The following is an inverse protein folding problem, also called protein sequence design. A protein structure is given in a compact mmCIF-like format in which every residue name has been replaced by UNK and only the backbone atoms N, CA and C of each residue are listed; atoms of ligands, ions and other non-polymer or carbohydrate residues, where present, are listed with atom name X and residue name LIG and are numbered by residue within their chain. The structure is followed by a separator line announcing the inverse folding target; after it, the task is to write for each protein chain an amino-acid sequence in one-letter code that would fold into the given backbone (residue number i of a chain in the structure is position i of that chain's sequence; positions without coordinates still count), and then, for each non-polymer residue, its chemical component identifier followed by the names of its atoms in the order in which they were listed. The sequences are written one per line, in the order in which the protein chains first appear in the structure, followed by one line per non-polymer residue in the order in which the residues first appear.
data_IF_573289989847
#
_entry.id   IF_573289989847
#
_cell.length_a   1.000
_cell.length_b   1.000
_cell.length_c   1.000
_cell.angle_alpha   90.00
_cell.angle_beta   90.00
_cell.angle_gamma   90.00
#
_symmetry.space_group_name_H-M   'P 1'
#
loop_
_entity.id
_entity.type
_entity.pdbx_description
1 polymer ?
#
# COMPACT_ATOMS: atom_id res chain seq x y z
N UNK A 1 -20.59 53.41 -10.02
CA UNK A 1 -19.61 52.24 -9.78
C UNK A 1 -19.85 51.47 -8.66
N UNK A 2 -20.36 49.80 -9.20
CA UNK A 2 -20.57 48.99 -8.32
C UNK A 2 -19.25 47.88 -7.98
N UNK A 3 -19.06 47.53 -6.53
CA UNK A 3 -17.96 46.89 -5.86
C UNK A 3 -18.09 45.46 -7.00
N UNK A 4 -17.24 44.94 -6.84
CA UNK A 4 -16.93 43.26 -6.82
C UNK A 4 -15.80 43.34 -5.89
N UNK A 5 -16.33 42.23 -4.48
CA UNK A 5 -15.39 41.94 -4.00
C UNK A 5 -15.15 40.70 -4.42
N UNK A 6 -13.58 40.14 -4.04
CA UNK A 6 -12.79 39.00 -4.11
C UNK A 6 -13.10 38.11 -3.15
N UNK A 7 -14.10 37.03 -3.73
CA UNK A 7 -13.86 35.80 -3.15
C UNK A 7 -13.09 35.08 -2.75
N UNK A 8 -12.70 35.08 -1.72
CA UNK A 8 -10.88 34.32 -1.74
C UNK A 8 -11.79 32.75 -1.40
N UNK A 9 -11.03 31.71 -2.34
CA UNK A 9 -11.72 30.58 -2.15
C UNK A 9 -10.90 29.37 -0.98
N UNK A 10 -11.74 29.18 -0.04
CA UNK A 10 -11.24 28.54 1.10
C UNK A 10 -10.90 27.52 0.27
N UNK A 11 -9.75 26.94 0.63
CA UNK A 11 -9.64 25.73 0.25
C UNK A 11 -10.09 24.90 1.27
N UNK A 12 -11.19 24.04 1.56
CA UNK A 12 -11.81 23.30 1.98
C UNK A 12 -10.55 22.19 2.36
N UNK A 13 -10.47 22.17 3.47
CA UNK A 13 -9.28 20.87 4.67
C UNK A 13 -10.05 19.93 3.92
N UNK A 14 -9.65 19.20 3.20
CA UNK A 14 -10.60 17.99 3.10
C UNK A 14 -10.29 16.84 4.47
N UNK A 15 -11.16 16.89 5.17
CA UNK A 15 -11.00 16.10 6.21
C UNK A 15 -10.28 14.73 6.29
N UNK A 16 -9.49 14.69 6.91
CA UNK A 16 -8.13 13.72 7.63
C UNK A 16 -8.81 12.42 7.45
N UNK A 17 -8.58 11.35 6.16
CA UNK A 17 -8.98 9.95 5.71
C UNK A 17 -9.27 9.34 7.47
N UNK A 18 -10.09 8.60 7.94
CA UNK A 18 -9.75 7.45 9.07
C UNK A 18 -10.25 6.08 8.66
N UNK A 19 -8.95 5.10 8.81
CA UNK A 19 -9.32 3.48 8.07
C UNK A 19 -9.06 3.17 9.60
N UNK A 20 -9.87 2.03 9.57
CA UNK A 20 -9.80 0.82 10.59
C UNK A 20 -8.72 -0.32 9.62
N UNK A 21 -7.66 -0.61 10.44
CA UNK A 21 -6.95 -1.68 9.95
C UNK A 21 -6.63 -3.20 10.97
N UNK A 22 -7.04 -4.26 10.34
CA UNK A 22 -6.79 -5.55 10.82
C UNK A 22 -5.25 -5.94 9.94
N UNK A 23 -4.52 -6.64 11.00
CA UNK A 23 -3.34 -7.43 10.63
C UNK A 23 -3.64 -9.03 10.60
N UNK A 24 -3.26 -9.83 9.59
CA UNK A 24 -3.63 -11.10 9.70
C UNK A 24 -2.40 -11.78 9.49
N UNK A 25 -1.41 -12.82 10.28
CA UNK A 25 -0.72 -13.49 10.65
C UNK A 25 -1.32 -14.10 10.06
N UNK A 26 -0.63 -14.72 9.09
CA UNK A 26 -1.10 -16.64 8.31
C UNK A 26 0.14 -17.44 8.15
N UNK A 27 0.45 -18.15 9.05
CA UNK A 27 1.67 -19.26 9.23
C UNK A 27 1.53 -20.35 9.17
N UNK A 28 2.32 -20.96 8.53
CA UNK A 28 2.29 -22.68 7.86
C UNK A 28 2.93 -22.95 9.37
N UNK A 29 3.25 -22.62 10.62
CA UNK A 29 3.53 -23.50 11.57
C UNK A 29 3.55 -22.49 12.67
N UNK A 30 3.93 -23.02 14.04
CA UNK A 30 4.10 -21.74 15.33
C UNK A 30 5.32 -20.96 15.08
N UNK A 31 6.48 -21.46 14.30
CA UNK A 31 7.60 -20.44 14.61
C UNK A 31 7.80 -19.62 13.84
N UNK A 32 8.64 -18.29 13.62
CA UNK A 32 8.52 -17.62 12.80
C UNK A 32 9.28 -17.69 11.39
N UNK A 33 10.19 -18.63 11.06
CA UNK A 33 10.71 -19.45 10.02
C UNK A 33 9.17 -19.77 9.40
N UNK A 34 7.79 -19.99 9.72
CA UNK A 34 7.02 -20.77 9.41
C UNK A 34 5.83 -19.44 9.12
N UNK A 35 6.79 -18.00 9.46
CA UNK A 35 5.25 -16.74 8.96
C UNK A 35 4.48 -16.54 10.08
N UNK A 36 4.75 -16.62 11.51
CA UNK A 36 4.37 -16.62 12.56
C UNK A 36 5.18 -15.42 13.06
N UNK A 37 4.77 -14.44 12.69
CA UNK A 37 5.59 -12.77 13.33
C UNK A 37 5.11 -12.47 14.59
N UNK A 38 6.38 -12.57 15.45
CA UNK A 38 6.11 -12.18 16.93
C UNK A 38 5.22 -10.82 16.91
N UNK A 39 4.42 -10.51 17.84
CA UNK A 39 3.60 -9.53 18.13
C UNK A 39 3.77 -8.24 18.13
N UNK A 40 5.77 -8.03 18.90
CA UNK A 40 6.44 -7.08 18.43
C UNK A 40 6.91 -6.16 17.21
N UNK A 41 7.08 -7.27 16.40
CA UNK A 41 7.25 -6.95 14.75
C UNK A 41 5.84 -6.74 14.31
N UNK A 42 4.75 -7.28 14.45
CA UNK A 42 3.60 -6.58 14.03
C UNK A 42 3.52 -5.18 14.46
N UNK A 43 3.45 -4.68 15.87
CA UNK A 43 3.48 -3.69 16.21
C UNK A 43 4.43 -2.81 15.60
N UNK A 44 5.51 -2.79 15.20
CA UNK A 44 6.58 -1.89 14.31
C UNK A 44 6.00 -1.95 13.10
N UNK A 45 5.85 -3.22 12.10
CA UNK A 45 5.07 -3.13 10.77
C UNK A 45 3.99 -1.64 11.48
N UNK A 46 3.18 -2.04 11.84
CA UNK A 46 1.77 -1.04 12.14
C UNK A 46 2.28 0.78 12.41
N UNK A 47 3.19 0.84 13.29
CA UNK A 47 3.71 1.66 13.06
C UNK A 47 4.65 2.62 12.00
N UNK A 48 5.58 1.76 11.18
CA UNK A 48 5.66 2.43 10.30
C UNK A 48 4.65 2.48 9.02
N UNK A 49 3.56 1.88 8.99
CA UNK A 49 2.77 2.23 8.49
C UNK A 49 1.56 3.39 8.90
N UNK A 50 1.31 3.89 10.62
CA UNK A 50 1.13 4.84 10.70
C UNK A 50 2.18 6.26 10.31
N UNK A 51 3.10 5.87 10.95
CA UNK A 51 4.09 7.03 11.07
C UNK A 51 4.59 7.38 9.30
N UNK A 52 4.00 6.73 8.48
CA UNK A 52 4.26 7.22 6.83
C UNK A 52 3.14 7.67 6.76
N UNK A 53 2.06 7.10 6.94
CA UNK A 53 0.75 7.61 6.02
C UNK A 53 -0.35 8.98 6.76
N UNK A 54 0.44 9.11 8.13
CA UNK A 54 -0.25 10.53 9.03
C UNK A 54 0.41 11.78 8.07
N UNK A 55 1.65 11.70 7.27
CA UNK A 55 2.11 12.68 6.94
C UNK A 55 1.24 13.23 5.95
N UNK A 56 0.66 12.50 5.06
CA UNK A 56 -0.50 12.62 4.20
C UNK A 56 -1.90 12.63 4.69
N UNK A 57 -2.36 12.87 6.00
CA UNK A 57 -3.41 13.14 6.52
C UNK A 57 -4.36 11.80 6.66
N UNK A 58 -3.88 10.76 6.06
CA UNK A 58 -4.31 9.53 6.63
C UNK A 58 -4.50 8.64 7.81
N UNK A 59 -4.82 8.17 8.68
CA UNK A 59 -4.85 8.42 9.87
C UNK A 59 -5.14 6.56 10.13
N UNK A 60 -4.62 5.48 10.30
CA UNK A 60 -4.98 4.20 10.53
C UNK A 60 -4.95 3.70 11.62
N UNK A 61 -6.18 3.40 12.44
CA UNK A 61 -6.36 3.12 13.32
C UNK A 61 -6.53 1.06 13.66
N UNK A 62 -5.25 0.60 14.39
CA UNK A 62 -5.07 -0.93 14.53
C UNK A 62 -6.10 -1.76 15.27
N UNK A 63 -7.26 -2.34 14.93
CA UNK A 63 -8.21 -3.00 15.08
C UNK A 63 -7.71 -3.90 15.93
N UNK A 64 -6.98 -4.72 15.81
CA UNK A 64 -6.14 -6.10 15.77
C UNK A 64 -5.62 -7.08 15.01
N UNK A 65 -4.36 -7.81 15.96
CA UNK A 65 -3.43 -9.33 14.88
C UNK A 65 -4.28 -9.43 15.36
N UNK A 66 -4.40 -10.65 14.48
CA UNK A 66 -5.00 -12.24 14.64
C UNK A 66 -4.28 -13.12 13.83
N UNK A 67 -4.03 -14.37 14.72
CA UNK A 67 -3.71 -15.25 14.09
C UNK A 67 -3.65 -16.66 13.43
N UNK A 68 -3.53 -17.11 12.45
CA UNK A 68 -4.02 -18.16 11.80
C UNK A 68 -2.50 -19.01 11.90
N UNK A 69 -3.14 -20.38 12.18
CA UNK A 69 -1.66 -21.75 11.52
C UNK A 69 -2.70 -22.50 10.53
N UNK A 70 -1.92 -22.04 9.14
CA UNK A 70 -2.61 -22.91 8.22
C UNK A 70 -1.81 -22.66 7.04
N UNK A 71 -1.54 -24.03 6.70
CA UNK A 71 -0.11 -24.36 5.58
C UNK A 71 -0.26 -23.50 4.04
N UNK A 72 -1.75 -24.65 3.69
CA UNK A 72 -2.11 -24.49 2.63
C UNK A 72 -2.60 -23.11 2.17
N UNK A 73 -3.13 -21.91 3.00
CA UNK A 73 -3.02 -20.67 3.15
C UNK A 73 -1.62 -19.64 3.49
N UNK A 74 -0.72 -20.24 4.28
CA UNK A 74 0.25 -19.57 4.57
C UNK A 74 0.95 -19.62 2.89
N UNK A 75 1.59 -20.89 2.40
CA UNK A 75 2.25 -20.82 1.20
C UNK A 75 1.60 -20.84 -0.46
N UNK A 76 0.34 -20.45 -0.60
CA UNK A 76 0.06 -20.10 -1.48
C UNK A 76 -1.32 -19.25 -1.93
N UNK A 77 -0.99 -17.76 -2.79
CA UNK A 77 -2.22 -17.11 -2.61
C UNK A 77 -3.51 -17.97 -3.29
N UNK A 78 -2.94 -18.96 -4.32
CA UNK A 78 -4.32 -19.34 -5.26
C UNK A 78 -5.40 -20.03 -3.93
N UNK A 79 -5.40 -20.10 -2.96
CA UNK A 79 -6.42 -19.95 -2.29
C UNK A 79 -6.83 -18.92 -1.38
N UNK A 80 -6.29 -17.63 -1.76
CA UNK A 80 -6.68 -16.67 -1.14
C UNK A 80 -8.39 -15.97 -0.97
N UNK A 81 -8.88 -16.58 -1.51
CA UNK A 81 -11.00 -16.63 -1.81
C UNK A 81 -11.30 -16.73 -0.73
N UNK A 82 -11.08 -18.56 -0.06
CA UNK A 82 -11.47 -18.42 1.13
C UNK A 82 -10.21 -18.55 2.32
N UNK A 83 -9.42 -18.21 2.11
CA UNK A 83 -8.90 -17.57 3.31
C UNK A 83 -9.00 -16.05 3.39
N UNK A 84 -9.34 -15.29 2.52
CA UNK A 84 -10.23 -13.99 3.17
C UNK A 84 -11.43 -13.46 3.22
N UNK A 85 -12.08 -15.16 2.82
CA UNK A 85 -13.58 -15.34 3.24
C UNK A 85 -13.54 -15.63 4.64
N UNK A 86 -13.25 -16.29 4.83
CA UNK A 86 -12.88 -16.71 7.14
C UNK A 86 -12.29 -15.65 7.64
N UNK A 87 -11.53 -14.55 6.99
CA UNK A 87 -10.54 -13.91 7.86
C UNK A 87 -10.84 -12.22 7.89
N UNK A 88 -11.39 -12.03 6.75
CA UNK A 88 -11.92 -10.57 6.47
C UNK A 88 -12.54 -10.08 7.41
N UNK A 89 -12.35 -8.76 7.87
CA UNK A 89 -13.04 -7.50 8.63
C UNK A 89 -13.36 -6.22 8.00
N UNK A 90 -14.50 -6.15 8.56
CA UNK A 90 -15.03 -4.51 8.58
C UNK A 90 -15.69 -4.20 7.46
N UNK A 91 -15.57 -3.13 7.11
CA UNK A 91 -16.32 -2.91 5.39
C UNK A 91 -15.56 -2.77 4.16
N UNK A 92 -15.76 -1.82 3.32
CA UNK A 92 -14.86 -2.05 2.43
C UNK A 92 -14.04 -0.46 2.25
N UNK A 93 -13.87 0.29 3.33
CA UNK A 93 -13.08 1.38 3.71
C UNK A 93 -11.99 0.76 4.96
N UNK A 94 -12.28 -0.46 5.01
CA UNK A 94 -11.58 -0.89 6.47
C UNK A 94 -10.11 -2.08 5.66
N UNK A 95 -9.45 -1.61 5.88
CA UNK A 95 -7.83 -2.28 5.62
C UNK A 95 -7.62 -3.70 6.07
N UNK A 96 -7.70 -4.88 5.55
CA UNK A 96 -7.50 -6.08 5.71
C UNK A 96 -5.62 -6.21 5.09
N UNK A 97 -4.84 -6.42 5.97
CA UNK A 97 -3.10 -7.06 5.22
C UNK A 97 -2.78 -8.37 6.27
N UNK A 98 -2.82 -9.03 5.09
CA UNK A 98 -1.98 -10.74 5.10
C UNK A 98 -0.82 -11.00 5.11
N UNK A 99 -0.29 -11.45 6.13
CA UNK A 99 1.21 -11.90 6.54
C UNK A 99 1.62 -13.21 5.90
N UNK A 100 1.92 -13.22 4.54
CA UNK A 100 2.32 -14.74 4.46
C UNK A 100 3.70 -15.39 4.24
N UNK A 101 3.89 -16.78 4.39
CA UNK A 101 5.02 -17.49 4.40
C UNK A 101 5.47 -17.13 2.83
N UNK A 102 5.09 -17.12 1.89
CA UNK A 102 5.17 -17.27 0.42
C UNK A 102 3.94 -16.68 -0.28
N UNK A 103 4.22 -15.40 -1.26
CA UNK A 103 3.57 -15.16 -2.46
C UNK A 103 3.83 -15.96 -3.59
N UNK A 104 4.71 -16.34 -3.86
CA UNK A 104 4.89 -17.74 -4.97
C UNK A 104 5.81 -16.07 -6.01
N UNK A 105 6.43 -15.86 -5.38
CA UNK A 105 7.74 -14.93 -6.08
C UNK A 105 7.82 -13.27 -6.02
N UNK A 106 6.55 -13.13 -5.71
CA UNK A 106 6.34 -11.55 -5.06
C UNK A 106 6.70 -11.33 -3.35
N UNK A 107 6.81 -9.94 -3.16
CA UNK A 107 6.90 -9.54 -1.66
C UNK A 107 5.35 -9.24 -1.78
N UNK A 108 4.98 -8.60 -2.11
CA UNK A 108 3.58 -8.15 -2.13
C UNK A 108 2.46 -7.91 -2.98
N UNK A 109 1.03 -7.84 -3.04
CA UNK A 109 0.01 -8.05 -3.73
C UNK A 109 -1.28 -6.67 -2.71
N UNK A 110 -1.52 -5.74 -3.92
CA UNK A 110 -2.81 -5.05 -2.57
C UNK A 110 -3.63 -5.09 -3.90
N UNK A 111 -4.91 -5.53 -4.08
CA UNK A 111 -5.90 -4.68 -4.61
C UNK A 111 -6.45 -2.93 -4.70
N UNK A 112 -6.51 -2.33 -6.07
CA UNK A 112 -7.21 -1.50 -6.23
C UNK A 112 -8.40 -0.87 -5.41
N UNK A 113 -8.89 0.27 -5.22
CA UNK A 113 -10.30 0.43 -5.14
C UNK A 113 -11.07 0.30 -6.23
N UNK A 114 -12.23 -0.42 -6.11
CA UNK A 114 -13.19 -0.93 -7.23
C UNK A 114 -14.25 -0.22 -7.36
N UNK A 115 -15.19 0.32 -7.97
CA UNK A 115 -16.57 0.96 -7.90
C UNK A 115 -17.65 -0.08 -7.07
N UNK A 116 -17.71 -1.34 -7.34
CA UNK A 116 -18.28 -2.63 -7.02
C UNK A 116 -17.83 -3.12 -5.63
N UNK A 117 -16.43 -2.96 -5.16
CA UNK A 117 -16.10 -3.50 -4.07
C UNK A 117 -17.18 -3.11 -2.52
N UNK A 118 -17.86 -2.28 -2.89
CA UNK A 118 -19.08 -1.95 -1.25
C UNK A 118 -19.59 -3.28 -1.53
N UNK A 119 -20.24 -4.21 -2.19
CA UNK A 119 -21.37 -5.32 -1.98
C UNK A 119 -20.80 -6.87 -1.50
N UNK A 120 -21.10 -6.55 -0.18
CA UNK A 120 -20.66 -7.79 0.97
C UNK A 120 -20.92 -8.77 0.14
N UNK A 121 -19.71 -9.19 0.24
CA UNK A 121 -19.81 -11.08 -0.05
C UNK A 121 -19.31 -11.29 -1.40
N UNK A 122 -19.64 -10.29 -2.21
CA UNK A 122 -18.65 -10.05 -3.82
C UNK A 122 -17.23 -10.30 -3.50
N UNK A 123 -16.83 -10.88 -5.14
CA UNK A 123 -15.66 -11.49 -5.24
C UNK A 123 -14.52 -10.16 -4.94
N UNK A 124 -15.12 -9.04 -5.71
CA UNK A 124 -13.89 -8.14 -5.39
C UNK A 124 -14.20 -7.17 -3.50
N UNK A 125 -15.00 -7.52 -3.26
CA UNK A 125 -14.97 -7.20 -1.76
C UNK A 125 -14.40 -8.06 -0.48
N UNK A 126 -14.65 -9.44 -0.95
CA UNK A 126 -13.92 -11.09 -0.42
C UNK A 126 -12.17 -10.53 -1.08
N UNK A 127 -12.15 -10.19 -2.12
CA UNK A 127 -10.32 -9.86 -2.53
C UNK A 127 -9.64 -8.92 -1.71
N UNK A 128 -10.22 -7.84 -1.52
CA UNK A 128 -9.71 -6.56 -0.88
C UNK A 128 -9.07 -6.62 0.08
N UNK A 129 -7.89 -5.83 -0.18
CA UNK A 129 -6.77 -6.07 1.05
C UNK A 129 -5.38 -6.28 0.20
N UNK A 130 -4.67 -6.74 1.26
CA UNK A 130 -3.02 -6.56 1.05
C UNK A 130 -2.67 -8.32 1.51
N UNK A 131 -1.90 -8.86 0.61
CA UNK A 131 -1.30 -9.67 0.74
C UNK A 131 0.32 -9.29 1.15
N UNK A 132 1.17 -9.35 2.02
CA UNK A 132 2.38 -9.15 2.60
C UNK A 132 3.26 -10.24 2.78
N UNK A 133 4.53 -10.37 2.17
CA UNK A 133 5.51 -11.11 2.28
C UNK A 133 5.64 -11.56 4.12
N UNK A 134 5.98 -12.25 4.84
CA UNK A 134 5.67 -12.08 6.04
C UNK A 134 7.39 -11.54 6.70
N UNK A 135 8.17 -12.16 5.82
CA UNK A 135 9.67 -11.83 6.15
C UNK A 135 10.34 -10.45 5.91
N UNK A 136 8.96 -9.29 4.91
CA UNK A 136 9.47 -7.98 4.97
C UNK A 136 9.05 -7.10 6.21
N UNK A 137 8.53 -7.64 7.01
CA UNK A 137 8.15 -6.61 8.43
C UNK A 137 9.65 -5.95 8.57
N UNK A 138 9.93 -5.07 9.44
CA UNK A 138 10.67 -4.57 9.98
C UNK A 138 10.77 -5.57 10.87
N UNK A 139 12.73 -5.75 11.06
CA UNK A 139 13.72 -6.82 11.68
C UNK A 139 13.37 -8.04 10.76
N UNK A 140 12.57 -8.68 9.33
CA UNK A 140 12.29 -9.63 9.08
C UNK A 140 13.80 -10.22 8.46
N UNK A 141 13.07 -11.66 7.78
CA UNK A 141 14.62 -12.16 7.04
C UNK A 141 14.90 -11.82 5.69
N UNK A 142 14.04 -11.13 4.86
CA UNK A 142 14.09 -10.58 3.53
C UNK A 142 14.96 -9.37 3.75
N UNK A 143 16.68 -9.58 3.11
CA UNK A 143 16.95 -8.33 3.12
C UNK A 143 16.96 -7.43 1.96
N UNK A 144 17.28 -6.44 2.67
CA UNK A 144 17.10 -4.62 1.85
C UNK A 144 15.44 -4.67 1.45
N UNK A 145 14.64 -5.47 1.90
CA UNK A 145 13.14 -5.29 1.82
C UNK A 145 12.33 -5.65 3.22
N UNK A 146 13.56 -5.46 4.65
CA UNK A 146 12.97 -5.89 5.98
C UNK A 146 12.84 -4.72 6.74
N UNK A 147 12.14 -3.74 6.33
CA UNK A 147 11.80 -1.78 7.50
C UNK A 147 10.38 -2.12 7.39
N UNK A 148 9.84 -2.91 6.60
CA UNK A 148 8.31 -2.68 6.23
C UNK A 148 7.59 -1.39 5.06
N UNK A 149 8.46 -1.21 4.55
CA UNK A 149 8.13 0.01 3.28
C UNK A 149 7.57 -0.86 2.10
N UNK A 150 7.95 -2.40 2.34
CA UNK A 150 6.63 -3.39 1.04
C UNK A 150 5.29 -3.16 1.59
N UNK A 151 4.81 -3.36 3.09
CA UNK A 151 3.59 -3.20 3.57
C UNK A 151 3.20 -1.48 3.13
N UNK A 152 3.81 -0.27 3.10
CA UNK A 152 3.54 1.27 2.80
C UNK A 152 3.46 1.00 1.60
N UNK A 153 4.50 0.57 0.22
CA UNK A 153 3.76 0.17 -1.35
C UNK A 153 3.00 -0.23 -1.71
N UNK A 154 2.52 -1.69 -0.90
CA UNK A 154 1.14 -2.40 -0.87
C UNK A 154 -0.16 -1.52 -0.47
N UNK A 155 -0.10 -1.06 0.71
CA UNK A 155 -1.18 0.02 0.82
C UNK A 155 -1.49 1.24 -0.28
N UNK A 156 -0.21 1.72 -0.62
CA UNK A 156 0.09 2.63 -2.12
C UNK A 156 -1.54 2.06 -2.82
N UNK A 157 -1.34 0.85 -3.59
CA UNK A 157 -2.06 0.20 -4.25
C UNK A 157 -3.28 0.48 -3.65
N UNK A 158 -3.88 0.01 -2.28
CA UNK A 158 -4.84 0.11 -1.84
C UNK A 158 -5.70 1.23 -1.52
N UNK A 159 -4.48 2.28 -1.47
CA UNK A 159 -5.17 3.81 -1.90
C UNK A 159 -5.38 4.18 -2.87
N UNK A 160 -5.38 3.63 -4.21
CA UNK A 160 -5.42 4.07 -5.84
C UNK A 160 -4.25 4.39 -5.99
N UNK A 161 -2.64 3.86 -6.03
CA UNK A 161 -1.63 4.78 -6.50
C UNK A 161 -0.98 3.42 -7.22
N UNK A 162 -0.81 3.48 -8.38
CA UNK A 162 0.44 2.94 -9.63
C UNK A 162 1.82 3.12 -9.09
N UNK A 163 2.50 2.09 -9.64
CA UNK A 163 3.62 2.16 -9.84
C UNK A 163 3.91 3.32 -10.59
N UNK A 164 4.79 4.38 -10.42
CA UNK A 164 5.68 5.22 -11.24
C UNK A 164 6.25 4.82 -12.61
N UNK A 165 6.42 3.46 -12.70
CA UNK A 165 6.76 3.04 -14.15
C UNK A 165 5.83 2.12 -14.64
N UNK A 166 4.44 2.65 -14.45
CA UNK A 166 3.25 2.10 -14.91
C UNK A 166 3.24 2.75 -16.45
N UNK A 167 2.72 1.54 -17.20
CA UNK A 167 2.78 1.90 -18.92
C UNK A 167 3.87 1.92 -19.43
N UNK A 168 5.34 2.02 -18.73
CA UNK A 168 6.55 1.67 -19.22
C UNK A 168 6.61 2.69 -20.75
N UNK A 169 6.63 3.97 -20.45
CA UNK A 169 6.79 4.42 -21.80
C UNK A 169 6.87 6.08 -20.61
N UNK A 170 7.72 6.97 -21.20
CA UNK A 170 7.97 8.54 -20.83
C UNK A 170 7.01 9.73 -21.80
N UNK A 171 6.37 8.57 -22.12
CA UNK A 171 4.92 9.33 -22.75
C UNK A 171 3.48 9.24 -22.21
N UNK A 172 2.85 9.88 -22.26
CA UNK A 172 1.06 9.19 -21.91
C UNK A 172 0.66 9.59 -20.50
N UNK A 173 0.01 9.26 -20.09
CA UNK A 173 -0.98 9.58 -18.51
C UNK A 173 0.19 9.08 -17.44
N UNK A 174 1.20 7.86 -17.25
CA UNK A 174 1.70 7.20 -16.72
C UNK A 174 1.22 6.76 -15.39
N UNK A 175 1.54 7.17 -14.33
CA UNK A 175 0.82 6.89 -13.35
C UNK A 175 -0.68 7.87 -12.50
N UNK A 176 -1.13 8.30 -13.39
CA UNK A 176 -2.00 9.36 -13.74
C UNK A 176 -1.94 10.48 -12.25
N UNK A 177 -0.69 10.39 -11.95
CA UNK A 177 -0.33 11.90 -11.30
C UNK A 177 0.84 12.94 -11.71
N UNK A 178 0.74 13.82 -11.83
CA UNK A 178 1.15 14.99 -12.52
C UNK A 178 2.83 15.03 -12.11
N UNK A 179 3.24 15.19 -10.31
CA UNK A 179 3.88 15.31 -9.88
C UNK A 179 4.68 14.48 -9.72
N UNK A 180 4.95 13.04 -10.13
CA UNK A 180 5.73 12.07 -10.33
C UNK A 180 6.76 12.01 -11.67
N UNK A 181 7.56 12.21 -11.78
CA UNK A 181 8.41 12.05 -13.05
C UNK A 181 8.53 10.82 -13.90
N UNK A 182 8.23 10.66 -14.96
CA UNK A 182 7.74 9.76 -15.60
C UNK A 182 9.25 8.89 -15.90
N UNK A 183 8.76 7.48 -15.69
CA UNK A 183 9.84 6.48 -15.29
C UNK A 183 9.51 4.87 -16.52
N UNK A 184 10.37 4.27 -17.09
CA UNK A 184 10.17 3.82 -18.22
C UNK A 184 9.95 2.33 -17.39
N UNK A 185 11.10 1.94 -16.66
CA UNK A 185 10.78 0.82 -16.05
C UNK A 185 11.42 0.85 -14.43
N UNK A 186 11.16 0.06 -12.96
CA UNK A 186 11.44 0.02 -12.23
C UNK A 186 12.57 -0.04 -11.46
N UNK A 187 13.36 0.83 -10.98
CA UNK A 187 14.31 1.01 -10.35
C UNK A 187 14.88 -0.12 -9.42
N UNK A 188 16.12 -0.81 -9.12
CA UNK A 188 16.33 -2.25 -8.12
C UNK A 188 17.81 -1.45 -7.38
N UNK A 189 18.11 -1.59 -6.61
CA UNK A 189 18.98 -0.96 -5.37
C UNK A 189 18.88 0.35 -4.80
N UNK A 190 19.43 1.42 -5.06
CA UNK A 190 19.31 2.50 -4.39
C UNK A 190 19.69 3.30 -5.31
N UNK A 191 19.83 3.79 -6.44
CA UNK A 191 20.78 3.99 -7.64
C UNK A 191 20.62 5.70 -7.50
N UNK A 192 21.58 6.39 -7.97
CA UNK A 192 22.04 7.97 -7.96
C UNK A 192 21.52 7.81 -9.05
N UNK A 193 20.88 9.41 -9.34
CA UNK A 193 20.76 10.09 -10.97
C UNK A 193 19.80 9.06 -11.91
N UNK A 194 19.61 8.17 -11.97
CA UNK A 194 18.74 7.70 -12.50
C UNK A 194 17.61 8.35 -13.48
N UNK A 195 17.92 8.12 -14.63
CA UNK A 195 16.78 8.87 -14.99
C UNK A 195 16.59 7.61 -16.47
N UNK A 196 15.58 7.39 -16.89
CA UNK A 196 15.29 6.60 -18.01
C UNK A 196 14.44 7.13 -18.79
N UNK A 197 13.84 8.25 -18.30
CA UNK A 197 13.21 9.21 -19.18
C UNK A 197 13.90 10.41 -19.20
N UNK A 198 14.63 11.01 -20.00
CA UNK A 198 15.32 12.12 -20.49
C UNK A 198 14.13 13.47 -20.44
N UNK A 199 14.46 14.43 -20.20
CA UNK A 199 13.34 15.75 -19.99
C UNK A 199 12.78 16.29 -18.42
N UNK A 200 12.10 15.27 -17.86
CA UNK A 200 11.17 15.42 -17.16
C UNK A 200 11.30 15.60 -15.78
N UNK A 201 12.88 15.50 -15.18
CA UNK A 201 13.39 14.93 -13.77
C UNK A 201 14.03 13.71 -13.77
N UNK A 202 14.91 13.33 -12.96
CA UNK A 202 15.06 12.28 -12.70
C UNK A 202 14.59 10.86 -12.33
N UNK A 203 14.09 9.95 -12.66
CA UNK A 203 13.63 8.64 -11.95
C UNK A 203 13.09 8.90 -10.34
N UNK A 204 11.86 8.93 -9.86
CA UNK A 204 11.60 8.89 -8.47
C UNK A 204 11.90 7.88 -7.86
N UNK A 205 12.99 7.27 -7.74
CA UNK A 205 13.81 6.38 -6.91
C UNK A 205 13.61 6.13 -5.31
N UNK A 206 13.50 7.23 -4.78
CA UNK A 206 13.00 7.44 -3.58
C UNK A 206 11.04 7.48 -3.14
N UNK A 207 10.48 7.45 -4.22
CA UNK A 207 9.33 6.97 -4.07
C UNK A 207 8.79 5.50 -3.69
N UNK A 208 7.53 5.33 -2.45
CA UNK A 208 7.03 4.10 -1.79
C UNK A 208 6.72 3.68 -3.27
N UNK A 209 5.87 3.79 -4.62
CA UNK A 209 5.43 3.25 -5.37
C UNK A 209 6.77 3.18 -6.05
N UNK A 210 7.81 3.16 -6.06
CA UNK A 210 8.89 2.54 -7.40
C UNK A 210 9.40 0.82 -6.57
N UNK A 211 10.05 0.41 -7.33
CA UNK A 211 10.73 -0.97 -6.60
C UNK A 211 12.24 -1.06 -6.29
N UNK A 212 12.75 0.67 -5.70
CA UNK A 212 14.03 0.00 -5.00
C UNK A 212 13.71 -0.63 -3.86
N UNK A 213 15.10 -0.85 -2.87
CA UNK A 213 15.66 -1.10 -1.81
C UNK A 213 14.79 -0.61 -0.27
N UNK A 214 14.09 -0.71 0.49
CA UNK A 214 13.70 -0.52 1.33
C UNK A 214 13.95 0.91 2.37
N UNK A 215 15.10 0.83 1.98
CA UNK A 215 16.13 2.10 2.81
C UNK A 215 16.34 2.94 1.70
N UNK A 216 15.89 2.99 0.64
CA UNK A 216 15.94 3.75 -0.41
C UNK A 216 14.35 4.48 -0.22
N UNK A 217 13.62 4.07 -0.04
CA UNK A 217 12.18 4.95 0.20
C UNK A 217 11.97 5.72 0.94
N UNK A 218 11.66 7.15 0.67
CA UNK A 218 11.20 7.71 1.96
C UNK A 218 9.67 8.82 1.92
N UNK A 219 9.49 8.54 0.19
CA UNK A 219 8.15 9.51 0.27
C UNK A 219 6.97 9.34 -0.77
N UNK A 220 6.25 10.06 -0.84
CA UNK A 220 4.94 10.22 -1.69
C UNK A 220 5.28 11.46 -2.26
N UNK A 221 3.94 11.84 -3.28
CA UNK A 221 4.18 13.42 -3.94
C UNK A 221 2.96 13.75 -3.20
N UNK A 222 2.99 15.11 -3.19
CA UNK A 222 1.66 16.10 -3.09
C UNK A 222 0.40 15.60 -3.89
N UNK A 223 0.88 14.95 -5.14
CA UNK A 223 -0.18 14.31 -5.96
C UNK A 223 -0.44 13.08 -5.45
N UNK A 224 0.49 12.28 -5.22
CA UNK A 224 -0.10 10.91 -4.84
C UNK A 224 -0.81 10.91 -3.57
N UNK A 225 -0.60 12.46 -2.69
CA UNK A 225 -1.44 12.08 -1.44
C UNK A 225 -2.58 12.82 -2.02
N UNK A 226 -2.83 13.64 -3.18
CA UNK A 226 -4.27 14.08 -3.52
C UNK A 226 -5.06 12.80 -4.40
N UNK A 227 -4.43 11.74 -5.11
CA UNK A 227 -5.25 11.11 -5.64
C UNK A 227 -5.48 9.66 -4.38
N UNK A 228 -4.82 9.69 -3.44
CA UNK A 228 -5.30 8.40 -2.64
C UNK A 228 -6.88 9.06 -1.41
N UNK A 229 -6.31 10.92 -1.29
CA UNK A 229 -7.40 11.10 -0.98
C UNK A 229 -9.21 10.94 -1.87
N UNK A 230 -8.63 11.51 -2.85
CA UNK A 230 -9.94 11.06 -4.01
C UNK A 230 -10.45 10.07 -4.27
N UNK A 231 -9.25 9.02 -4.31
CA UNK A 231 -9.73 7.29 -4.82
C UNK A 231 -10.41 6.41 -3.14
N UNK A 232 -9.82 7.18 -1.95
CA UNK A 232 -10.10 6.87 -0.84
C UNK A 232 -11.91 6.94 -0.63
N UNK A 233 -11.92 8.70 -0.84
CA UNK A 233 -13.71 9.18 -1.07
C UNK A 233 -14.55 8.38 -2.18
N UNK A 234 -14.25 8.16 -3.04
CA UNK A 234 -15.11 7.94 -4.40
C UNK A 234 -15.25 6.34 -4.29
N UNK A 235 -14.41 6.01 -4.00
CA UNK A 235 -14.55 4.21 -3.82
C UNK A 235 -14.41 3.35 -2.80
N UNK A 236 -14.38 3.72 -1.54
CA UNK A 236 -13.87 3.51 -0.15
C UNK A 236 -15.11 3.62 0.77
N UNK A 237 -15.48 5.08 0.61
CA UNK A 237 -16.22 5.56 1.58
C UNK A 237 -17.80 5.68 0.93
#
# INVERSE_FOLDING_TARGET
MAAREATGSLVESAAGIQADVYFHVVAAGQSESDGNIPESKMQDQFRVLKETYTQYGINFTLKGITRTINRDWATSARNQFHMKSALRKGGYDTLNVYFMKDLGGSAGLCYHPDENGKAPGSGIFIFDGCLVLSSTVPGGTHKDFNLGKVTVHEVGHWMGLSHTFVGGSCSGPGDMVDDTPPQYFPSTGCPIGRDSCPGDGPDPIHNYMDATNDYCKTEFTPGQRARMHSMFNTYRK
#
